data_IF_247652732350
#
_entry.id   IF_247652732350
#
_cell.length_a   1.000
_cell.length_b   1.000
_cell.length_c   1.000
_cell.angle_alpha   90.00
_cell.angle_beta   90.00
_cell.angle_gamma   90.00
#
_symmetry.space_group_name_H-M   'P 1'
#
loop_
_entity.id
_entity.type
_entity.pdbx_description
1 polymer ?
#
# COMPACT_ATOMS: atom_id res chain seq x y z
N UNK A 1 35.88 9.41 14.60
CA UNK A 1 34.01 10.07 14.06
C UNK A 1 33.29 8.52 14.59
N UNK A 2 33.94 8.65 16.64
CA UNK A 2 32.72 7.75 17.14
C UNK A 2 31.65 9.41 17.84
N UNK A 3 31.94 10.30 18.01
CA UNK A 3 31.67 11.23 18.55
C UNK A 3 30.15 11.98 18.07
N UNK A 4 29.88 11.86 16.67
CA UNK A 4 28.63 12.61 15.88
C UNK A 4 27.85 11.41 16.16
N UNK A 5 28.12 10.28 16.13
CA UNK A 5 26.79 9.15 16.41
C UNK A 5 26.65 9.19 17.61
N UNK A 6 27.15 9.12 18.37
CA UNK A 6 26.12 9.33 19.75
C UNK A 6 25.46 11.05 20.28
N UNK A 7 26.23 11.80 20.14
CA UNK A 7 25.13 13.24 20.03
C UNK A 7 24.22 12.92 19.09
N UNK A 8 23.97 12.79 17.67
CA UNK A 8 22.81 12.30 16.78
C UNK A 8 21.77 11.30 18.06
N UNK A 9 22.05 10.70 18.40
CA UNK A 9 21.10 9.68 19.20
C UNK A 9 20.35 10.36 20.10
N UNK A 10 21.17 10.77 20.98
CA UNK A 10 20.61 11.81 22.26
C UNK A 10 19.79 12.72 21.59
N UNK A 11 20.21 13.66 20.28
CA UNK A 11 19.14 14.82 19.56
C UNK A 11 18.32 13.88 19.33
N UNK A 12 18.32 12.67 18.46
CA UNK A 12 16.65 11.84 18.56
C UNK A 12 15.91 11.48 19.50
N UNK A 13 16.33 11.47 20.56
CA UNK A 13 15.65 10.51 21.51
C UNK A 13 15.08 11.86 22.28
N UNK A 14 15.38 13.33 22.35
CA UNK A 14 15.45 14.53 23.11
C UNK A 14 14.26 15.04 22.03
N UNK A 15 14.51 14.81 21.15
CA UNK A 15 13.92 15.81 19.62
C UNK A 15 12.26 14.82 19.74
N UNK A 16 12.47 13.43 20.40
CA UNK A 16 11.13 12.49 20.24
C UNK A 16 10.35 12.54 21.91
N UNK A 17 11.01 13.48 22.90
CA UNK A 17 10.80 13.46 24.14
C UNK A 17 10.09 15.15 24.66
N UNK A 18 10.32 16.15 23.70
CA UNK A 18 10.18 17.23 23.54
C UNK A 18 11.17 17.87 25.15
N UNK A 19 12.16 17.01 25.16
CA UNK A 19 12.99 17.22 26.25
C UNK A 19 14.16 16.61 26.70
N UNK A 20 14.97 16.60 27.69
CA UNK A 20 15.83 15.56 28.13
C UNK A 20 15.48 14.67 28.66
N UNK A 21 16.13 13.79 28.42
CA UNK A 21 15.94 12.04 28.72
C UNK A 21 15.82 11.84 30.16
N UNK A 22 15.15 11.78 31.01
CA UNK A 22 14.98 11.21 32.12
C UNK A 22 15.19 9.73 32.36
N UNK A 23 16.15 9.64 33.56
CA UNK A 23 16.65 8.37 33.89
C UNK A 23 16.61 8.37 35.37
N UNK A 24 15.71 7.41 36.39
CA UNK A 24 15.26 7.11 37.34
C UNK A 24 16.35 6.21 37.97
N UNK A 25 17.51 6.61 39.18
CA UNK A 25 17.91 5.76 39.97
C UNK A 25 18.08 5.56 41.05
N UNK A 26 17.95 4.38 41.72
CA UNK A 26 16.77 3.77 42.99
C UNK A 26 18.18 3.28 43.76
N UNK A 27 18.39 3.60 44.29
CA UNK A 27 19.69 2.93 45.40
C UNK A 27 19.76 3.93 47.19
N UNK A 28 19.24 3.11 47.98
CA UNK A 28 19.48 3.58 49.10
C UNK A 28 20.54 4.32 49.74
N UNK A 29 22.33 3.87 49.28
CA UNK A 29 23.32 5.05 49.77
C UNK A 29 22.77 6.47 48.76
N UNK A 30 22.57 7.63 49.65
CA UNK A 30 22.12 8.60 49.49
C UNK A 30 23.53 9.63 49.36
N UNK A 31 24.80 9.01 49.52
CA UNK A 31 25.97 9.85 48.43
C UNK A 31 26.17 9.12 46.95
N UNK A 32 25.64 8.30 46.26
CA UNK A 32 25.20 7.98 45.13
C UNK A 32 24.97 9.12 44.33
N UNK A 33 23.88 9.89 44.68
CA UNK A 33 23.18 10.87 44.09
C UNK A 33 24.09 12.08 43.49
N UNK A 34 25.37 11.85 44.73
CA UNK A 34 25.83 13.25 44.40
C UNK A 34 27.15 12.81 43.29
N UNK A 35 27.29 11.49 43.52
CA UNK A 35 28.52 11.08 42.67
C UNK A 35 28.00 11.13 41.12
N UNK A 36 26.60 10.55 40.93
CA UNK A 36 26.23 10.62 39.36
C UNK A 36 25.63 12.17 39.00
N UNK A 37 25.74 13.06 39.72
CA UNK A 37 25.01 13.97 39.00
C UNK A 37 26.56 14.89 38.59
N UNK A 38 27.94 14.29 39.60
CA UNK A 38 29.08 15.43 39.62
C UNK A 38 29.78 14.75 38.10
N UNK A 39 29.34 13.03 38.06
CA UNK A 39 30.04 12.52 36.57
C UNK A 39 29.22 13.48 35.34
N UNK A 40 28.25 13.19 35.51
CA UNK A 40 27.05 13.30 34.29
C UNK A 40 26.93 14.94 34.16
N UNK A 41 27.39 16.23 34.88
CA UNK A 41 27.18 17.44 34.83
C UNK A 41 27.19 17.82 33.30
N UNK A 42 28.19 17.38 32.62
CA UNK A 42 28.01 18.52 31.56
C UNK A 42 26.77 17.87 30.61
N UNK A 43 26.65 16.70 30.68
CA UNK A 43 25.00 15.86 29.72
C UNK A 43 24.22 16.54 30.28
N UNK A 44 23.89 17.11 31.59
CA UNK A 44 22.89 18.10 32.34
C UNK A 44 22.26 19.12 32.03
N UNK A 45 23.86 19.63 32.11
CA UNK A 45 24.25 21.24 31.37
C UNK A 45 23.49 21.45 29.95
N UNK A 46 23.76 20.56 28.95
CA UNK A 46 23.49 20.51 28.17
C UNK A 46 22.21 20.00 27.70
N UNK A 47 21.29 19.95 28.42
CA UNK A 47 19.60 19.13 28.88
C UNK A 47 19.51 17.48 27.77
N UNK A 48 20.56 16.89 27.72
CA UNK A 48 20.70 16.07 26.96
C UNK A 48 20.26 14.97 28.01
N UNK A 49 20.27 14.97 29.66
CA UNK A 49 19.92 13.73 30.52
C UNK A 49 19.50 14.67 31.65
N UNK A 50 18.58 14.29 32.65
CA UNK A 50 17.89 14.26 33.82
C UNK A 50 17.96 13.32 34.71
N UNK A 51 18.06 13.25 35.93
CA UNK A 51 18.38 12.04 36.71
C UNK A 51 17.60 12.29 38.06
N UNK A 52 16.42 11.42 37.68
CA UNK A 52 15.77 11.34 39.56
C UNK A 52 16.23 10.13 40.06
N UNK A 53 16.54 10.58 41.46
CA UNK A 53 16.16 10.08 42.17
C UNK A 53 15.60 8.75 43.44
N UNK A 54 15.65 7.72 43.53
CA UNK A 54 14.55 7.30 44.64
C UNK A 54 15.51 6.33 45.85
N UNK A 55 15.04 5.90 46.86
CA UNK A 55 15.93 5.12 48.11
C UNK A 55 15.53 3.78 48.05
N UNK A 56 14.17 3.26 47.33
CA UNK A 56 13.77 2.02 47.59
C UNK A 56 12.80 1.98 46.29
N UNK A 57 12.41 0.53 45.93
CA UNK A 57 11.43 -0.06 45.03
C UNK A 57 10.14 0.48 44.72
N UNK A 58 9.67 1.11 46.21
CA UNK A 58 8.42 1.43 46.49
C UNK A 58 8.16 2.90 46.30
N UNK A 59 9.38 3.35 46.38
CA UNK A 59 9.52 5.40 46.23
C UNK A 59 9.85 5.41 44.55
N UNK A 60 10.32 4.39 44.00
CA UNK A 60 10.48 4.57 42.56
C UNK A 60 9.40 4.35 41.92
N UNK A 61 8.64 3.51 42.38
CA UNK A 61 7.37 2.66 41.45
C UNK A 61 6.57 4.13 41.97
N UNK A 62 6.29 5.18 43.26
CA UNK A 62 5.57 6.51 43.39
C UNK A 62 6.36 7.13 41.89
N UNK A 63 7.37 7.38 41.50
CA UNK A 63 8.17 8.30 41.11
C UNK A 63 7.76 8.30 39.30
N UNK A 64 7.45 6.65 39.29
CA UNK A 64 7.56 6.28 37.93
C UNK A 64 5.31 6.24 37.63
N UNK A 65 5.00 6.75 38.78
CA UNK A 65 3.45 6.84 38.17
C UNK A 65 2.85 8.22 37.82
N UNK A 66 4.32 8.93 38.96
CA UNK A 66 3.86 11.00 38.99
C UNK A 66 4.68 10.59 37.77
N UNK A 67 5.45 10.63 36.78
CA UNK A 67 6.47 10.90 35.37
C UNK A 67 6.59 9.60 34.54
N UNK A 68 5.50 9.74 33.28
CA UNK A 68 5.58 8.65 32.24
C UNK A 68 6.87 9.02 31.45
N UNK A 69 7.55 10.01 31.99
CA UNK A 69 8.42 10.81 30.44
C UNK A 69 9.70 10.00 30.79
N UNK A 70 10.04 9.34 32.33
CA UNK A 70 10.82 8.39 32.65
C UNK A 70 11.43 7.61 31.39
N UNK A 71 12.25 7.21 31.02
CA UNK A 71 12.62 6.48 29.73
C UNK A 71 13.82 4.93 30.49
N UNK A 72 14.04 5.15 31.26
CA UNK A 72 14.81 4.45 32.16
C UNK A 72 15.32 4.10 33.89
N UNK A 73 15.46 3.59 34.24
CA UNK A 73 15.64 2.83 35.39
C UNK A 73 17.21 2.28 36.00
N UNK A 74 17.79 2.54 36.72
CA UNK A 74 19.38 2.02 36.78
C UNK A 74 18.59 1.69 38.73
N UNK A 75 18.89 0.28 39.07
CA UNK A 75 18.54 -0.01 40.63
C UNK A 75 19.34 -0.83 41.04
N UNK A 76 19.93 -0.43 42.27
CA UNK A 76 21.05 -1.16 42.82
C UNK A 76 19.56 -2.80 43.56
N UNK A 77 20.23 -4.09 43.83
CA UNK A 77 19.54 -4.94 43.96
C UNK A 77 18.58 -5.23 45.41
N UNK A 78 20.15 -4.62 46.35
CA UNK A 78 20.05 -4.66 47.57
C UNK A 78 18.97 -3.78 48.20
N UNK A 79 18.09 -2.96 48.24
CA UNK A 79 17.11 -1.83 48.94
C UNK A 79 16.40 -2.58 50.12
N UNK A 80 16.18 -1.76 50.94
CA UNK A 80 15.15 -1.94 52.41
C UNK A 80 13.73 -1.78 51.45
N UNK A 81 12.81 -2.09 51.91
CA UNK A 81 10.77 -1.98 51.52
C UNK A 81 11.16 -2.71 50.34
N UNK A 82 11.15 -2.46 48.93
CA UNK A 82 11.31 -2.97 47.66
C UNK A 82 12.51 -3.44 47.33
N UNK A 83 13.48 -4.66 47.24
CA UNK A 83 14.35 -4.95 46.45
C UNK A 83 14.44 -4.73 45.11
N UNK A 84 15.50 -4.45 44.28
CA UNK A 84 15.77 -4.26 42.77
C UNK A 84 14.88 -5.58 41.96
N UNK A 85 15.01 -6.28 42.01
CA UNK A 85 14.45 -7.56 41.63
C UNK A 85 12.92 -7.82 41.93
N UNK A 86 12.19 -7.33 42.71
CA UNK A 86 10.70 -7.18 43.12
C UNK A 86 10.75 -5.75 42.33
N UNK A 87 11.21 -4.69 42.51
CA UNK A 87 10.83 -3.48 41.37
C UNK A 87 11.01 -4.16 40.12
N UNK A 88 11.90 -4.70 39.37
CA UNK A 88 12.37 -5.04 37.77
C UNK A 88 10.88 -5.82 37.28
N UNK A 89 10.41 -6.85 38.72
CA UNK A 89 9.31 -7.45 37.97
C UNK A 89 8.09 -6.42 38.02
N UNK A 90 7.78 -5.63 38.67
CA UNK A 90 6.54 -4.78 38.77
C UNK A 90 6.92 -4.10 37.77
N UNK A 91 8.06 -3.34 36.73
CA UNK A 91 8.45 -3.09 36.21
C UNK A 91 7.70 -3.58 34.67
N UNK A 92 8.16 -4.64 34.33
CA UNK A 92 7.91 -5.40 33.67
C UNK A 92 6.64 -5.76 33.13
N UNK A 93 5.82 -5.80 34.13
CA UNK A 93 4.30 -6.13 34.01
C UNK A 93 3.88 -4.76 34.19
N UNK A 94 3.82 -3.84 34.91
CA UNK A 94 3.17 -3.03 34.24
C UNK A 94 3.55 -1.49 33.58
N UNK A 95 5.09 -1.55 33.08
CA UNK A 95 5.59 -0.07 32.41
C UNK A 95 7.01 -1.24 31.65
N UNK A 96 6.41 -1.99 30.26
CA UNK A 96 7.26 -2.88 29.69
C UNK A 96 7.78 -1.81 29.05
N UNK A 97 7.74 -0.31 28.36
CA UNK A 97 8.59 0.66 27.65
C UNK A 97 9.70 0.70 28.44
N UNK A 98 10.16 0.96 30.11
CA UNK A 98 11.25 1.48 30.31
C UNK A 98 12.31 0.48 30.88
N UNK A 99 13.49 0.52 29.99
CA UNK A 99 14.59 0.11 30.59
C UNK A 99 15.23 -0.22 31.72
N UNK A 100 15.54 -1.26 32.47
CA UNK A 100 16.32 -1.55 33.34
C UNK A 100 17.22 -1.99 33.42
N UNK A 101 18.47 -1.68 33.82
CA UNK A 101 19.35 -1.70 34.56
C UNK A 101 19.30 -2.07 35.97
N UNK A 102 20.40 -3.09 36.01
CA UNK A 102 20.60 -3.72 37.29
C UNK A 102 22.09 -2.98 38.17
N UNK A 103 22.51 -2.74 39.29
CA UNK A 103 23.55 -2.33 39.85
C UNK A 103 23.69 -3.77 41.32
N UNK A 104 25.02 -4.45 40.52
CA UNK A 104 24.76 -5.59 41.88
C UNK A 104 26.52 -5.46 42.23
N UNK A 105 26.89 -6.46 43.70
CA UNK A 105 27.80 -6.09 44.08
C UNK A 105 28.78 -7.47 43.46
N UNK A 106 30.14 -7.00 43.12
CA UNK A 106 31.22 -8.14 42.77
C UNK A 106 30.58 -9.35 43.57
N UNK A 107 30.85 -9.98 42.12
CA UNK A 107 30.73 -11.94 42.99
C UNK A 107 28.89 -12.35 43.16
N UNK A 108 28.21 -11.58 42.66
CA UNK A 108 26.74 -11.31 43.33
C UNK A 108 26.15 -12.06 41.94
N UNK A 109 26.57 -13.09 40.87
CA UNK A 109 26.41 -13.81 39.90
C UNK A 109 25.13 -15.01 40.15
N UNK A 110 24.88 -14.74 40.82
CA UNK A 110 23.51 -15.50 40.88
C UNK A 110 22.13 -14.31 41.07
N UNK A 111 22.11 -13.28 41.52
CA UNK A 111 21.31 -12.55 41.39
C UNK A 111 21.43 -11.24 39.66
N UNK A 112 22.25 -11.62 39.36
CA UNK A 112 23.07 -10.89 38.08
C UNK A 112 22.15 -11.61 37.36
N UNK A 113 22.35 -12.80 36.99
CA UNK A 113 21.78 -14.00 36.14
C UNK A 113 19.91 -13.94 36.36
N UNK A 114 19.63 -14.03 37.98
CA UNK A 114 18.27 -13.48 37.98
C UNK A 114 17.48 -12.73 37.51
N UNK A 115 18.06 -11.07 37.46
CA UNK A 115 17.88 -10.25 37.01
C UNK A 115 17.68 -10.01 34.88
N UNK A 116 18.74 -10.37 34.88
CA UNK A 116 18.79 -10.85 33.04
C UNK A 116 17.50 -11.42 32.60
N UNK A 117 17.89 -12.58 33.61
CA UNK A 117 16.23 -13.66 33.14
C UNK A 117 15.11 -12.98 33.10
N UNK A 118 14.86 -12.01 33.97
CA UNK A 118 13.75 -11.46 34.64
C UNK A 118 13.09 -10.45 33.58
N UNK A 119 14.38 -10.00 32.75
CA UNK A 119 14.35 -8.71 31.79
C UNK A 119 14.66 -7.69 31.98
N UNK A 120 16.19 -7.39 33.07
CA UNK A 120 16.86 -6.09 32.87
C UNK A 120 17.59 -6.60 31.51
N UNK A 121 18.00 -5.18 31.24
CA UNK A 121 18.29 -4.97 30.22
C UNK A 121 20.17 -5.07 29.97
N UNK A 122 20.79 -4.26 31.24
CA UNK A 122 21.55 -4.95 31.73
C UNK A 122 22.30 -4.95 32.99
N UNK A 123 23.54 -4.94 33.31
CA UNK A 123 23.88 -4.71 34.60
C UNK A 123 25.31 -3.73 34.42
N UNK A 124 25.57 -3.45 35.98
CA UNK A 124 26.64 -2.38 36.36
C UNK A 124 27.10 -3.43 37.78
N UNK A 125 28.38 -3.20 37.97
CA UNK A 125 29.38 -4.01 38.83
C UNK A 125 29.11 -2.88 39.99
N UNK A 126 29.09 -3.18 41.49
CA UNK A 126 29.60 -2.38 42.42
C UNK A 126 31.50 -2.83 43.08
N UNK A 127 31.76 -2.08 43.08
CA UNK A 127 32.10 -0.39 42.93
C UNK A 127 32.09 -0.20 41.95
N UNK A 128 30.86 1.07 41.66
CA UNK A 128 30.31 1.66 40.05
C UNK A 128 31.62 2.28 39.72
N UNK A 129 32.39 1.68 38.63
CA UNK A 129 32.92 2.42 37.30
C UNK A 129 32.13 3.38 36.57
N UNK A 130 32.10 4.49 37.06
CA UNK A 130 31.52 5.82 35.99
C UNK A 130 31.88 5.32 34.71
N UNK A 131 32.80 4.95 34.18
CA UNK A 131 32.94 5.02 32.55
C UNK A 131 31.97 3.54 32.12
N UNK A 132 32.10 2.67 32.66
CA UNK A 132 30.92 1.27 32.55
C UNK A 132 29.83 1.94 32.72
N UNK A 133 29.34 2.47 33.48
CA UNK A 133 27.84 2.94 33.84
C UNK A 133 27.37 4.01 32.16
N UNK A 134 28.68 4.95 31.98
CA UNK A 134 28.12 5.79 31.13
C UNK A 134 27.77 5.75 29.74
N UNK A 135 28.78 3.74 29.47
CA UNK A 135 28.62 3.08 28.21
C UNK A 135 27.24 2.32 28.44
N UNK A 136 26.95 1.51 29.42
CA UNK A 136 25.59 0.99 29.47
C UNK A 136 24.50 1.65 29.47
N UNK A 137 24.62 3.19 30.13
CA UNK A 137 23.63 4.00 29.83
C UNK A 137 23.23 4.45 28.39
N UNK A 138 24.66 4.97 27.81
CA UNK A 138 24.32 5.17 26.19
C UNK A 138 24.21 3.78 25.04
N UNK A 139 23.98 2.59 25.28
CA UNK A 139 23.79 1.25 24.90
C UNK A 139 22.42 1.03 25.08
N UNK A 140 21.77 1.72 26.54
CA UNK A 140 20.33 1.15 26.63
C UNK A 140 19.50 2.38 25.97
N UNK A 141 19.90 3.54 25.93
CA UNK A 141 19.55 4.88 25.22
C UNK A 141 19.15 4.92 24.01
N UNK A 142 20.38 4.00 23.03
CA UNK A 142 20.71 3.23 21.72
C UNK A 142 19.06 2.81 21.83
N UNK A 143 19.36 1.88 22.31
CA UNK A 143 18.51 0.58 21.89
C UNK A 143 16.75 1.29 21.86
N UNK A 144 16.49 2.29 23.30
CA UNK A 144 15.44 2.89 23.11
C UNK A 144 15.19 3.55 21.91
N UNK A 145 15.74 4.33 21.11
CA UNK A 145 15.97 5.12 19.65
C UNK A 145 15.54 3.85 19.48
N UNK A 146 16.09 3.13 18.67
CA UNK A 146 15.53 2.32 17.75
C UNK A 146 14.26 1.96 17.94
N UNK A 147 13.85 1.10 18.98
CA UNK A 147 12.70 0.92 19.25
C UNK A 147 11.63 2.20 18.85
N UNK A 148 11.59 2.97 19.57
CA UNK A 148 10.93 3.98 19.15
C UNK A 148 10.87 4.68 17.49
N UNK A 149 11.53 4.43 17.06
CA UNK A 149 12.20 5.03 15.35
C UNK A 149 11.21 3.84 15.02
N UNK A 150 11.05 2.38 14.93
CA UNK A 150 10.51 1.26 14.59
C UNK A 150 9.10 1.56 14.77
N UNK A 151 8.81 1.55 15.92
CA UNK A 151 7.32 1.93 16.20
C UNK A 151 6.27 3.27 15.59
N UNK A 152 7.53 4.62 15.30
CA UNK A 152 6.72 5.03 14.64
C UNK A 152 6.71 5.04 13.58
N UNK A 153 7.71 4.47 12.66
CA UNK A 153 7.75 4.29 11.31
C UNK A 153 6.61 2.96 11.29
N UNK A 154 6.47 2.35 11.57
CA UNK A 154 5.10 1.21 11.73
C UNK A 154 3.79 1.56 11.82
N UNK A 155 3.70 2.87 12.91
CA UNK A 155 2.47 3.70 12.60
C UNK A 155 2.41 4.63 11.55
N UNK A 156 3.30 4.85 11.09
CA UNK A 156 3.12 5.77 9.72
C UNK A 156 2.76 4.83 8.54
N UNK A 157 3.50 3.60 8.36
CA UNK A 157 2.58 2.64 7.69
C UNK A 157 1.37 2.34 7.63
N UNK A 158 0.93 2.17 8.76
CA UNK A 158 -0.32 1.68 9.04
C UNK A 158 -1.48 2.87 8.67
N UNK A 159 -1.07 3.45 8.76
CA UNK A 159 -1.72 5.25 8.75
C UNK A 159 -1.97 5.37 7.36
N UNK A 160 -0.62 5.14 6.09
CA UNK A 160 -0.78 5.31 4.86
C UNK A 160 -1.53 4.33 4.17
N UNK A 161 -1.35 2.78 4.98
CA UNK A 161 -2.42 1.78 4.61
C UNK A 161 -4.02 1.98 4.39
N UNK A 162 -4.51 2.92 5.56
CA UNK A 162 -5.12 3.08 5.82
C UNK A 162 -5.71 4.19 4.92
N UNK A 163 -5.17 5.06 4.38
CA UNK A 163 -5.68 6.45 3.00
C UNK A 163 -5.59 5.50 1.93
N UNK A 164 -4.57 4.72 1.82
CA UNK A 164 -4.57 4.01 0.44
C UNK A 164 -6.20 2.73 0.21
N UNK A 165 -6.55 2.18 1.39
CA UNK A 165 -7.51 1.51 1.57
C UNK A 165 -9.13 3.04 1.40
N UNK A 166 -9.44 3.54 1.48
CA UNK A 166 -10.02 4.89 0.85
C UNK A 166 -10.06 5.08 -0.20
N UNK A 167 -8.49 5.28 -0.95
CA UNK A 167 -8.28 5.30 -2.50
C UNK A 167 -9.22 4.57 -2.99
N UNK A 168 -8.56 2.88 -3.10
CA UNK A 168 -9.49 1.86 -3.54
C UNK A 168 -10.86 1.76 -3.63
N UNK A 169 -11.34 1.95 -2.19
CA UNK A 169 -13.29 2.01 -2.22
C UNK A 169 -13.36 3.20 -2.65
N UNK A 170 -13.04 4.01 -3.14
CA UNK A 170 -13.42 5.38 -3.83
C UNK A 170 -13.28 4.93 -5.05
N UNK A 171 -12.01 4.37 -5.73
CA UNK A 171 -12.18 3.90 -7.18
C UNK A 171 -12.80 2.95 -7.55
N UNK A 172 -13.36 1.63 -7.01
CA UNK A 172 -14.25 0.95 -7.27
C UNK A 172 -15.67 1.38 -7.28
N UNK A 173 -16.07 2.53 -6.38
CA UNK A 173 -16.80 2.97 -6.22
C UNK A 173 -17.57 3.65 -7.35
N UNK A 174 -16.70 4.00 -8.43
CA UNK A 174 -16.71 5.05 -9.95
C UNK A 174 -16.99 3.98 -10.49
N UNK A 175 -16.26 2.63 -10.74
CA UNK A 175 -16.42 2.03 -11.75
C UNK A 175 -17.69 0.82 -11.85
N UNK A 176 -18.18 0.63 -12.61
CA UNK A 176 -19.60 -0.07 -12.89
C UNK A 176 -19.87 -0.69 -11.82
N UNK A 177 -20.68 -0.84 -11.26
CA UNK A 177 -21.43 -2.40 -10.61
C UNK A 177 -22.19 -2.90 -11.00
N UNK A 178 -23.09 -2.29 -11.88
CA UNK A 178 -24.32 -3.46 -12.52
C UNK A 178 -23.72 -3.23 -13.65
N UNK A 179 -24.19 -4.47 -14.58
CA UNK A 179 -24.06 -4.28 -15.84
C UNK A 179 -25.45 -4.06 -17.28
N UNK A 180 -25.06 -3.49 -17.33
CA UNK A 180 -26.78 -3.79 -18.39
C UNK A 180 -27.12 -4.88 -19.71
N UNK A 181 -28.24 -5.23 -19.31
CA UNK A 181 -28.64 -6.22 -19.75
C UNK A 181 -29.83 -5.95 -20.63
N UNK A 182 -30.58 -6.34 -21.47
CA UNK A 182 -31.94 -6.44 -22.21
C UNK A 182 -31.75 -7.83 -22.60
N UNK A 183 -33.25 -8.13 -23.26
CA UNK A 183 -33.11 -9.03 -23.78
C UNK A 183 -32.31 -9.24 -25.44
N UNK A 184 -31.84 -8.47 -25.92
CA UNK A 184 -31.12 -8.10 -27.07
C UNK A 184 -29.42 -8.57 -26.92
N UNK A 185 -29.16 -7.78 -25.55
CA UNK A 185 -27.81 -8.04 -25.13
C UNK A 185 -27.23 -8.36 -23.62
N UNK A 186 -26.21 -8.67 -23.73
CA UNK A 186 -25.78 -8.94 -22.27
C UNK A 186 -24.25 -8.33 -21.91
N UNK A 187 -24.08 -7.71 -20.63
CA UNK A 187 -22.97 -7.04 -20.45
C UNK A 187 -22.25 -7.61 -19.16
N UNK A 188 -20.71 -8.11 -18.73
CA UNK A 188 -20.09 -8.51 -17.56
C UNK A 188 -18.95 -7.76 -17.63
N UNK A 189 -18.13 -6.86 -16.76
CA UNK A 189 -16.97 -6.56 -15.89
C UNK A 189 -16.52 -6.43 -14.84
N UNK A 190 -15.39 -7.24 -14.93
CA UNK A 190 -14.24 -6.84 -13.66
C UNK A 190 -12.59 -6.63 -13.88
N UNK A 191 -12.30 -6.07 -12.90
CA UNK A 191 -11.12 -5.59 -13.20
C UNK A 191 -10.66 -5.40 -11.25
N UNK A 192 -9.20 -6.45 -11.08
CA UNK A 192 -8.56 -6.86 -10.46
C UNK A 192 -6.87 -5.98 -10.46
N UNK A 193 -6.77 -4.31 -9.33
CA UNK A 193 -5.88 -4.06 -9.46
C UNK A 193 -4.21 -4.85 -9.15
N UNK A 194 -3.44 -4.29 -9.44
CA UNK A 194 -2.12 -4.69 -9.30
C UNK A 194 -1.46 -4.44 -7.69
N UNK A 195 -1.90 -3.22 -7.79
CA UNK A 195 -1.65 -2.45 -6.27
C UNK A 195 -3.05 -2.47 -5.79
N UNK A 196 -2.45 -1.54 -4.26
CA UNK A 196 -3.83 -0.40 -3.87
C UNK A 196 -5.17 0.03 -4.58
N UNK A 197 -4.28 0.50 -5.30
CA UNK A 197 -5.37 1.25 -6.52
C UNK A 197 -4.44 1.10 -8.22
N UNK A 198 -5.34 1.29 -9.12
CA UNK A 198 -5.45 0.75 -10.47
C UNK A 198 -5.03 1.94 -11.36
N UNK A 199 -4.54 1.84 -12.13
CA UNK A 199 -4.99 2.48 -13.62
C UNK A 199 -5.66 2.08 -14.61
N UNK A 200 -6.13 0.75 -14.77
CA UNK A 200 -7.06 0.21 -15.64
C UNK A 200 -8.85 0.77 -15.08
N UNK A 201 -9.61 1.05 -16.40
CA UNK A 201 -10.74 1.49 -16.10
C UNK A 201 -11.32 0.62 -17.03
N UNK A 202 -12.86 0.16 -16.83
CA UNK A 202 -13.79 0.10 -17.74
C UNK A 202 -14.95 0.98 -17.84
N UNK A 203 -16.29 1.24 -18.61
CA UNK A 203 -17.36 1.45 -18.41
C UNK A 203 -18.27 1.20 -19.32
N UNK A 204 -19.44 1.52 -18.98
CA UNK A 204 -20.84 1.00 -19.76
C UNK A 204 -21.64 2.10 -19.32
N UNK A 205 -21.96 2.74 -20.68
CA UNK A 205 -22.49 4.19 -20.59
C UNK A 205 -23.63 3.50 -21.58
N UNK A 206 -25.23 3.48 -20.71
CA UNK A 206 -26.41 4.09 -21.51
C UNK A 206 -26.90 5.25 -22.35
N UNK A 207 -27.21 5.09 -23.71
CA UNK A 207 -26.72 5.93 -24.82
C UNK A 207 -28.50 6.20 -25.37
N UNK A 208 -29.69 5.67 -25.07
CA UNK A 208 -31.03 4.92 -25.26
C UNK A 208 -31.69 3.90 -25.17
N UNK A 209 -32.01 3.27 -25.39
CA UNK A 209 -33.09 2.36 -25.35
C UNK A 209 -32.20 1.21 -25.91
N UNK A 210 -31.88 1.51 -27.54
CA UNK A 210 -31.17 0.61 -28.11
C UNK A 210 -29.44 0.81 -28.21
N UNK A 211 -29.31 1.59 -27.53
CA UNK A 211 -27.68 1.75 -27.76
C UNK A 211 -26.42 1.70 -26.63
N UNK A 212 -25.86 1.01 -25.97
CA UNK A 212 -24.61 1.20 -25.40
C UNK A 212 -23.61 1.72 -25.95
N UNK A 213 -22.67 2.23 -25.13
CA UNK A 213 -21.43 2.58 -24.70
C UNK A 213 -20.17 1.61 -24.25
N UNK A 214 -19.34 1.21 -24.52
CA UNK A 214 -18.43 0.33 -23.99
C UNK A 214 -17.08 0.78 -24.23
N UNK A 215 -16.61 1.50 -22.71
CA UNK A 215 -15.24 1.58 -22.68
C UNK A 215 -13.93 0.45 -21.94
N UNK A 216 -13.11 0.79 -22.24
CA UNK A 216 -11.78 0.05 -21.75
C UNK A 216 -10.51 0.74 -21.93
N UNK A 217 -10.33 0.96 -20.48
CA UNK A 217 -8.36 1.82 -20.95
C UNK A 217 -7.61 1.32 -20.20
N UNK A 218 -6.57 1.69 -19.90
CA UNK A 218 -4.84 1.42 -19.44
C UNK A 218 -4.41 2.13 -19.19
N UNK A 219 -4.07 3.28 -18.11
CA UNK A 219 -3.01 4.44 -18.28
C UNK A 219 -1.91 4.09 -17.83
N UNK A 220 -1.01 4.65 -18.05
CA UNK A 220 1.12 3.86 -18.25
C UNK A 220 1.04 4.55 -16.52
N UNK A 221 2.14 3.62 -16.09
CA UNK A 221 2.13 3.73 -14.61
C UNK A 221 1.22 3.30 -13.78
N UNK A 222 1.33 3.42 -12.40
CA UNK A 222 0.93 2.47 -11.53
C UNK A 222 0.81 3.41 -10.08
N UNK A 223 -0.36 2.74 -8.97
CA UNK A 223 -1.03 3.45 -7.82
C UNK A 223 -1.51 4.57 -8.33
N UNK A 224 -1.42 5.82 -7.11
CA UNK A 224 -2.23 7.03 -6.74
C UNK A 224 -2.06 7.88 -8.19
N UNK A 225 -1.18 8.15 -8.76
CA UNK A 225 -1.08 8.99 -10.05
C UNK A 225 -1.82 8.44 -11.29
N UNK A 226 -1.85 7.08 -11.34
CA UNK A 226 -2.61 6.19 -12.89
C UNK A 226 -4.02 6.42 -12.21
N UNK A 227 -4.01 6.35 -11.16
CA UNK A 227 -5.68 5.97 -10.70
C UNK A 227 -6.26 7.32 -10.92
N UNK A 228 -6.11 8.52 -10.39
CA UNK A 228 -6.12 9.74 -10.52
C UNK A 228 -6.39 10.32 -11.76
N UNK A 229 -5.41 9.77 -13.28
CA UNK A 229 -5.52 10.08 -14.67
C UNK A 229 -6.74 9.14 -15.21
N UNK A 230 -7.09 7.72 -14.65
CA UNK A 230 -8.10 7.33 -15.14
C UNK A 230 -8.98 7.92 -14.69
N UNK A 231 -9.51 8.15 -13.30
CA UNK A 231 -11.12 9.12 -13.10
C UNK A 231 -10.83 10.24 -14.19
N UNK A 232 -10.07 10.73 -14.26
CA UNK A 232 -10.17 12.07 -15.50
C UNK A 232 -10.58 11.70 -16.65
N UNK A 233 -9.73 10.45 -17.09
CA UNK A 233 -10.12 10.23 -18.33
C UNK A 233 -11.37 9.49 -18.76
N UNK A 234 -11.94 8.88 -17.39
CA UNK A 234 -13.36 8.04 -17.95
C UNK A 234 -14.93 8.68 -17.49
N UNK A 235 -14.06 9.88 -16.96
CA UNK A 235 -15.38 11.15 -16.22
C UNK A 235 -15.82 11.85 -17.22
N UNK A 236 -14.48 12.11 -18.33
CA UNK A 236 -14.31 12.86 -19.56
C UNK A 236 -15.12 12.18 -20.41
N UNK A 237 -14.59 11.38 -21.15
CA UNK A 237 -14.94 10.25 -21.96
C UNK A 237 -16.83 9.46 -21.64
N UNK A 238 -17.07 10.25 -20.27
CA UNK A 238 -18.93 9.66 -19.97
C UNK A 238 -19.10 10.83 -20.46
N UNK A 239 -18.72 12.35 -20.18
CA UNK A 239 -19.49 13.08 -20.24
C UNK A 239 -19.80 13.23 -21.77
N UNK A 240 -18.77 12.94 -22.37
CA UNK A 240 -18.99 13.28 -23.86
C UNK A 240 -20.02 12.55 -24.65
N UNK A 241 -19.60 11.19 -24.52
CA UNK A 241 -20.56 10.12 -24.76
C UNK A 241 -21.79 10.30 -24.59
N UNK A 242 -22.39 11.15 -23.28
CA UNK A 242 -23.85 11.19 -23.15
C UNK A 242 -24.65 12.46 -23.97
N UNK A 243 -23.60 13.51 -24.07
CA UNK A 243 -24.07 14.32 -25.48
C UNK A 243 -24.39 13.58 -26.71
N UNK A 244 -23.82 11.87 -26.90
CA UNK A 244 -23.96 11.89 -28.29
C UNK A 244 -22.95 11.62 -29.29
N UNK A 245 -21.85 12.13 -28.82
CA UNK A 245 -20.71 11.76 -29.46
C UNK A 245 -20.30 10.68 -29.95
N UNK A 246 -20.08 10.50 -31.60
CA UNK A 246 -19.34 9.24 -31.83
C UNK A 246 -18.28 8.78 -31.33
N UNK A 247 -17.76 7.25 -31.42
CA UNK A 247 -16.33 7.31 -30.81
C UNK A 247 -15.47 7.66 -31.46
N UNK A 248 -15.05 8.06 -32.68
CA UNK A 248 -14.00 8.97 -32.45
C UNK A 248 -13.72 10.74 -32.50
N UNK A 249 -14.85 11.10 -32.17
CA UNK A 249 -15.04 12.21 -31.71
C UNK A 249 -15.12 11.90 -30.63
N UNK A 250 -15.23 11.27 -28.98
CA UNK A 250 -15.35 11.41 -27.85
C UNK A 250 -13.64 11.16 -27.97
N UNK A 251 -13.03 9.92 -28.35
CA UNK A 251 -11.38 9.66 -28.43
C UNK A 251 -10.94 11.29 -28.40
N UNK A 252 -11.08 11.80 -29.66
CA UNK A 252 -10.15 13.27 -29.33
C UNK A 252 -10.57 14.64 -28.70
N UNK A 253 -11.58 14.58 -28.54
CA UNK A 253 -11.95 15.14 -27.07
C UNK A 253 -11.44 15.15 -25.77
N UNK A 254 -11.22 13.63 -25.36
CA UNK A 254 -10.57 13.48 -24.37
C UNK A 254 -9.20 13.75 -24.69
N UNK A 255 -8.71 13.36 -26.02
CA UNK A 255 -7.32 13.02 -26.36
C UNK A 255 -6.41 14.65 -25.77
N UNK A 256 -7.39 15.99 -26.19
CA UNK A 256 -7.16 17.06 -26.41
C UNK A 256 -7.17 17.65 -25.00
N UNK A 257 -8.20 17.12 -23.89
CA UNK A 257 -8.32 17.99 -22.67
C UNK A 257 -6.76 17.11 -22.08
N UNK A 258 -6.59 15.76 -22.20
CA UNK A 258 -5.48 15.12 -21.27
C UNK A 258 -3.86 15.66 -21.58
N UNK A 259 -3.91 15.98 -23.08
CA UNK A 259 -2.77 16.59 -23.23
C UNK A 259 -2.54 17.72 -23.11
N UNK A 260 -3.16 18.66 -22.17
CA UNK A 260 -3.18 19.89 -22.16
C UNK A 260 -2.61 19.77 -20.82
N UNK A 261 -1.70 20.45 -20.14
CA UNK A 261 -1.06 20.52 -18.88
C UNK A 261 -0.55 19.49 -18.29
N UNK A 262 0.08 18.37 -19.58
CA UNK A 262 0.15 17.03 -19.31
C UNK A 262 1.72 16.91 -18.63
N UNK A 263 2.12 17.79 -18.05
CA UNK A 263 3.51 17.77 -17.42
C UNK A 263 3.88 16.56 -17.15
N UNK A 264 3.19 15.50 -16.81
CA UNK A 264 3.44 14.54 -16.27
C UNK A 264 3.85 13.22 -17.07
N UNK A 265 3.36 13.74 -18.29
CA UNK A 265 3.59 12.67 -19.63
C UNK A 265 3.00 11.29 -19.54
N UNK A 266 1.51 11.43 -18.70
CA UNK A 266 0.96 10.21 -18.87
C UNK A 266 0.21 9.95 -20.22
N UNK A 267 -0.28 8.87 -20.64
CA UNK A 267 -1.08 8.61 -21.09
C UNK A 267 -1.83 7.40 -20.93
N UNK A 268 -3.20 7.21 -21.71
CA UNK A 268 -3.95 6.30 -21.49
C UNK A 268 -4.00 5.28 -23.29
N UNK A 269 -4.24 4.20 -23.07
CA UNK A 269 -4.53 3.16 -24.39
C UNK A 269 -6.10 2.83 -23.85
N UNK A 270 -6.74 3.61 -25.16
CA UNK A 270 -8.26 3.88 -24.54
C UNK A 270 -9.01 3.02 -25.56
N UNK A 271 -10.12 1.96 -25.45
CA UNK A 271 -11.26 1.39 -26.93
C UNK A 271 -12.17 2.25 -25.82
N UNK A 272 -12.90 2.40 -27.18
CA UNK A 272 -14.45 3.20 -27.03
C UNK A 272 -15.40 2.41 -27.85
N UNK A 273 -16.22 1.83 -28.27
CA UNK A 273 -17.19 1.33 -28.88
C UNK A 273 -18.86 1.90 -28.34
N UNK A 274 -19.54 2.01 -29.85
CA UNK A 274 -21.01 2.27 -29.34
C UNK A 274 -21.54 0.86 -30.36
N UNK A 275 -22.27 0.32 -29.22
CA UNK A 275 -22.81 -1.26 -29.99
C UNK A 275 -24.33 -0.58 -29.89
N UNK A 276 -25.13 -0.82 -31.34
CA UNK A 276 -26.50 -0.46 -31.16
C UNK A 276 -27.20 -2.22 -31.16
N UNK A 277 -28.12 -2.19 -30.96
CA UNK A 277 -28.73 -3.88 -30.27
C UNK A 277 -29.70 -3.83 -31.75
N UNK A 278 -30.30 -3.00 -31.82
CA UNK A 278 -31.35 -2.95 -32.67
C UNK A 278 -30.90 -3.46 -33.85
N UNK A 279 -29.70 -2.85 -34.41
CA UNK A 279 -29.25 -3.17 -35.91
C UNK A 279 -27.95 -4.19 -35.79
N UNK A 280 -27.35 -4.75 -34.87
CA UNK A 280 -26.62 -5.67 -34.26
C UNK A 280 -24.88 -4.93 -34.69
N UNK A 281 -25.53 -3.23 -35.00
CA UNK A 281 -23.55 -2.76 -35.42
C UNK A 281 -22.84 -1.80 -34.18
N UNK A 282 -22.01 -2.26 -33.98
CA UNK A 282 -20.61 -1.82 -33.42
C UNK A 282 -19.82 -1.17 -34.09
N UNK A 283 -19.94 0.73 -33.45
CA UNK A 283 -18.84 1.29 -34.21
C UNK A 283 -17.83 2.15 -32.70
N UNK A 284 -16.65 1.44 -33.51
CA UNK A 284 -15.69 1.81 -32.30
C UNK A 284 -14.70 2.57 -33.10
N UNK A 285 -13.62 2.82 -31.98
CA UNK A 285 -12.47 3.65 -32.00
C UNK A 285 -11.12 2.94 -31.26
N UNK A 286 -10.16 2.66 -31.51
CA UNK A 286 -8.89 2.28 -30.68
C UNK A 286 -7.68 3.21 -30.40
N UNK A 287 -7.74 3.83 -29.74
CA UNK A 287 -6.65 4.79 -29.16
C UNK A 287 -5.34 3.72 -28.59
N UNK A 288 -5.12 3.02 -29.53
CA UNK A 288 -3.57 2.58 -29.11
C UNK A 288 -3.74 1.47 -27.85
N UNK A 289 -4.90 0.62 -27.55
CA UNK A 289 -5.13 -0.12 -26.46
C UNK A 289 -5.22 -1.72 -27.08
N UNK A 290 -4.91 -2.50 -26.64
CA UNK A 290 -5.10 -4.22 -27.31
C UNK A 290 -6.00 -4.57 -27.73
N UNK A 291 -6.50 -5.00 -29.04
CA UNK A 291 -7.77 -5.24 -29.93
C UNK A 291 -8.51 -6.28 -29.33
N UNK A 292 -9.73 -5.73 -29.13
CA UNK A 292 -10.86 -6.94 -28.46
C UNK A 292 -10.75 -8.06 -29.46
N UNK A 293 -11.37 -9.36 -28.90
CA UNK A 293 -11.30 -10.34 -29.41
C UNK A 293 -13.16 -10.69 -29.91
N UNK A 294 -13.50 -10.51 -30.91
CA UNK A 294 -14.45 -11.55 -31.54
C UNK A 294 -14.64 -12.98 -31.41
N UNK A 295 -15.08 -13.53 -30.46
CA UNK A 295 -15.81 -14.36 -30.15
C UNK A 295 -17.08 -15.13 -31.73
N UNK A 296 -16.97 -15.71 -32.23
CA UNK A 296 -18.09 -15.94 -32.73
C UNK A 296 -18.92 -17.28 -32.22
N UNK A 297 -20.34 -17.70 -32.48
CA UNK A 297 -21.10 -18.39 -31.80
C UNK A 297 -20.80 -19.71 -32.77
N UNK A 298 -19.91 -20.91 -32.11
CA UNK A 298 -19.18 -21.64 -32.49
C UNK A 298 -18.38 -22.29 -32.83
N UNK A 299 -17.42 -20.94 -31.69
CA UNK A 299 -15.97 -20.75 -30.99
C UNK A 299 -14.41 -20.19 -31.92
N UNK A 300 -14.94 -19.47 -33.17
CA UNK A 300 -14.06 -19.00 -33.76
C UNK A 300 -13.41 -17.33 -33.26
N UNK A 301 -12.44 -17.32 -33.36
CA UNK A 301 -12.05 -16.05 -32.05
C UNK A 301 -11.16 -15.62 -33.25
N UNK A 302 -11.23 -14.27 -33.09
CA UNK A 302 -10.66 -13.23 -34.12
C UNK A 302 -10.66 -11.42 -33.63
N UNK A 303 -9.30 -11.19 -33.60
CA UNK A 303 -8.69 -9.72 -33.11
C UNK A 303 -9.82 -8.87 -33.95
N UNK A 304 -10.28 -7.88 -33.39
CA UNK A 304 -10.40 -6.62 -34.08
C UNK A 304 -9.69 -5.62 -34.77
N UNK A 305 -10.17 -5.37 -36.14
CA UNK A 305 -8.91 -4.50 -36.97
C UNK A 305 -9.08 -3.47 -35.58
N UNK A 306 -7.31 -3.33 -35.86
CA UNK A 306 -7.04 -1.95 -35.02
C UNK A 306 -7.19 -0.58 -36.53
N UNK A 307 -7.68 0.44 -35.71
CA UNK A 307 -7.71 1.99 -36.27
C UNK A 307 -6.01 2.44 -36.49
N UNK A 308 -4.90 1.60 -36.09
CA UNK A 308 -3.59 1.95 -35.72
C UNK A 308 -3.18 3.72 -35.01
N UNK A 309 -4.37 4.21 -34.26
CA UNK A 309 -3.68 5.54 -33.56
C UNK A 309 -3.28 5.21 -32.41
N UNK A 310 -2.97 6.29 -32.06
CA UNK A 310 -2.01 6.55 -30.85
C UNK A 310 -2.92 6.84 -29.51
N UNK A 311 -1.83 6.26 -28.23
CA UNK A 311 -2.89 6.18 -27.04
C UNK A 311 -3.05 7.64 -26.66
N UNK A 312 -3.77 7.91 -26.05
CA UNK A 312 -4.55 9.25 -25.66
C UNK A 312 -3.76 10.61 -24.56
N UNK A 313 -3.32 11.49 -24.23
CA UNK A 313 -2.55 12.33 -23.72
C UNK A 313 -1.32 12.67 -24.72
N UNK A 314 -1.10 12.18 -25.58
CA UNK A 314 0.54 11.95 -26.33
C UNK A 314 0.61 12.99 -27.44
N UNK A 315 -0.61 13.29 -28.26
CA UNK A 315 -0.01 14.20 -28.77
C UNK A 315 -1.62 15.05 -29.05
N UNK A 316 -1.50 16.37 -28.73
CA UNK A 316 -2.76 17.23 -29.19
C UNK A 316 -2.98 17.52 -30.33
N UNK A 317 -4.45 17.30 -30.33
CA UNK A 317 -5.14 17.65 -32.35
C UNK A 317 -4.70 16.49 -33.30
N UNK A 318 -4.96 15.26 -32.81
CA UNK A 318 -4.84 13.69 -33.05
C UNK A 318 -6.74 13.40 -33.59
N UNK A 319 -6.17 13.31 -34.96
CA UNK A 319 -7.40 12.84 -35.35
C UNK A 319 -7.67 11.47 -35.52
N UNK A 320 -8.67 10.92 -34.42
CA UNK A 320 -8.88 9.52 -34.24
C UNK A 320 -10.11 9.11 -35.44
N UNK A 321 -9.48 7.36 -35.71
CA UNK A 321 -10.36 6.95 -36.77
C UNK A 321 -11.56 5.93 -36.10
N UNK A 322 -12.86 5.85 -36.38
CA UNK A 322 -13.75 5.17 -36.22
C UNK A 322 -13.83 3.46 -37.35
N UNK A 323 -14.11 2.65 -36.92
CA UNK A 323 -14.37 1.70 -37.56
C UNK A 323 -15.67 1.00 -37.36
N UNK A 324 -16.21 -0.05 -38.20
CA UNK A 324 -17.28 -0.32 -37.75
C UNK A 324 -17.91 -1.93 -37.88
N UNK A 325 -18.14 -2.75 -37.15
CA UNK A 325 -18.80 -4.18 -37.21
C UNK A 325 -19.94 -4.82 -37.31
N UNK A 326 -20.14 -5.55 -37.92
CA UNK A 326 -21.82 -6.25 -37.93
C UNK A 326 -21.73 -7.09 -37.03
N UNK A 327 -22.14 -7.47 -35.63
CA UNK A 327 -22.06 -9.00 -34.96
C UNK A 327 -23.36 -9.86 -35.28
N UNK A 328 -23.34 -10.89 -35.28
CA UNK A 328 -24.39 -11.91 -35.44
C UNK A 328 -25.12 -12.01 -33.95
N UNK A 329 -26.27 -12.86 -33.93
CA UNK A 329 -27.15 -13.29 -32.57
C UNK A 329 -26.02 -14.35 -32.05
N UNK A 330 -25.76 -14.33 -30.54
CA UNK A 330 -24.54 -15.37 -30.05
C UNK A 330 -23.23 -14.58 -30.08
N UNK A 331 -22.96 -13.66 -31.30
CA UNK A 331 -21.17 -13.31 -31.13
C UNK A 331 -21.08 -12.16 -29.71
N UNK A 332 -19.47 -12.67 -29.18
CA UNK A 332 -19.38 -12.05 -28.13
C UNK A 332 -18.35 -10.90 -28.23
N UNK A 333 -18.07 -10.02 -27.89
CA UNK A 333 -16.71 -9.34 -27.79
C UNK A 333 -16.38 -9.50 -26.76
N UNK A 334 -15.10 -9.62 -26.47
CA UNK A 334 -14.08 -9.69 -25.46
C UNK A 334 -13.16 -8.49 -25.14
N UNK A 335 -12.91 -7.63 -24.32
CA UNK A 335 -12.12 -6.76 -24.42
C UNK A 335 -10.74 -7.15 -22.81
N UNK A 336 -10.00 -6.60 -22.86
CA UNK A 336 -8.83 -6.93 -22.21
C UNK A 336 -7.92 -6.06 -22.07
N UNK A 337 -7.08 -5.58 -20.70
CA UNK A 337 -5.83 -5.24 -20.46
C UNK A 337 -4.86 -6.00 -20.09
N UNK A 338 -3.54 -5.40 -21.12
CA UNK A 338 -2.02 -6.51 -20.84
C UNK A 338 -2.14 -7.46 -19.92
N UNK A 339 -2.28 -6.79 -18.69
CA UNK A 339 -2.12 -7.43 -17.63
C UNK A 339 -2.62 -9.07 -17.64
N UNK A 340 -4.05 -9.05 -18.26
CA UNK A 340 -4.10 -10.66 -19.34
C UNK A 340 -3.21 -11.16 -19.77
N UNK A 341 -2.40 -10.74 -20.48
CA UNK A 341 -1.70 -11.94 -21.52
C UNK A 341 -0.13 -11.55 -20.91
N UNK A 342 0.03 -10.80 -20.40
CA UNK A 342 1.56 -10.40 -19.66
C UNK A 342 1.70 -11.05 -18.60
N UNK A 343 0.89 -11.76 -17.82
CA UNK A 343 1.04 -12.31 -17.10
C UNK A 343 1.90 -13.39 -16.52
N UNK A 344 2.93 -13.39 -15.82
CA UNK A 344 4.02 -14.43 -16.26
C UNK A 344 3.69 -15.36 -14.82
N UNK A 345 3.77 -16.76 -15.63
CA UNK A 345 4.46 -18.19 -14.97
C UNK A 345 5.31 -18.09 -14.31
N UNK A 346 5.55 -19.70 -13.61
CA UNK A 346 6.43 -19.23 -12.77
C UNK A 346 7.96 -19.40 -13.21
N UNK A 347 8.12 -19.96 -14.87
CA UNK A 347 9.01 -19.91 -16.28
C UNK A 347 9.28 -18.50 -16.16
N UNK A 348 8.73 -17.61 -16.37
CA UNK A 348 8.88 -16.23 -16.57
C UNK A 348 8.56 -16.08 -17.96
N UNK A 349 7.28 -17.06 -18.30
CA UNK A 349 6.67 -16.99 -20.02
C UNK A 349 5.47 -16.48 -19.44
N UNK A 350 5.11 -15.62 -20.49
CA UNK A 350 3.79 -14.41 -20.26
C UNK A 350 2.46 -15.80 -20.67
N UNK A 351 1.29 -15.33 -20.18
CA UNK A 351 0.46 -16.30 -20.70
C UNK A 351 0.03 -16.12 -22.19
N UNK A 352 0.22 -15.15 -22.91
CA UNK A 352 -0.02 -14.65 -24.23
C UNK A 352 -1.49 -14.68 -24.99
N UNK A 353 -1.52 -14.11 -26.18
CA UNK A 353 -2.49 -13.99 -27.13
C UNK A 353 -3.33 -15.53 -27.19
N UNK A 354 -2.51 -16.33 -27.91
CA UNK A 354 -2.57 -17.79 -27.95
C UNK A 354 -3.60 -18.62 -26.85
N UNK A 355 -3.01 -18.46 -25.58
CA UNK A 355 -3.92 -19.10 -24.45
C UNK A 355 -5.30 -18.67 -24.19
N UNK A 356 -5.34 -17.20 -24.11
CA UNK A 356 -6.37 -16.75 -24.20
C UNK A 356 -7.16 -16.72 -25.27
N UNK A 357 -6.98 -16.91 -26.13
CA UNK A 357 -7.86 -17.28 -27.80
C UNK A 357 -8.39 -18.74 -27.87
N UNK A 358 -7.25 -19.68 -27.42
CA UNK A 358 -7.80 -20.64 -26.97
C UNK A 358 -9.18 -21.02 -25.85
N UNK A 359 -8.99 -20.45 -24.34
CA UNK A 359 -9.71 -20.08 -23.64
C UNK A 359 -11.05 -20.16 -24.15
N UNK A 360 -11.48 -18.49 -24.86
CA UNK A 360 -12.25 -18.03 -25.29
C UNK A 360 -13.09 -19.32 -26.40
N UNK A 361 -12.46 -19.37 -26.73
CA UNK A 361 -12.61 -20.08 -28.10
C UNK A 361 -13.71 -21.31 -27.52
N UNK A 362 -13.49 -21.81 -25.79
CA UNK A 362 -14.22 -23.09 -25.30
C UNK A 362 -15.58 -21.89 -24.74
N UNK A 363 -15.50 -21.18 -24.63
CA UNK A 363 -16.36 -20.16 -23.99
C UNK A 363 -17.06 -19.52 -24.74
N UNK A 364 -17.50 -19.99 -26.06
CA UNK A 364 -18.28 -18.95 -26.62
C UNK A 364 -19.66 -19.17 -26.48
N UNK A 365 -20.64 -20.27 -25.92
CA UNK A 365 -21.24 -19.90 -25.43
C UNK A 365 -21.83 -19.98 -23.95
N UNK A 366 -20.83 -19.69 -22.99
CA UNK A 366 -20.89 -19.26 -21.80
C UNK A 366 -21.47 -18.03 -21.38
N UNK A 367 -22.36 -17.54 -20.32
CA UNK A 367 -22.74 -16.21 -20.28
C UNK A 367 -21.35 -15.05 -19.88
N UNK A 368 -21.89 -13.94 -19.74
CA UNK A 368 -20.62 -12.54 -19.72
C UNK A 368 -19.87 -13.00 -18.58
N UNK A 369 -20.43 -12.87 -17.21
CA UNK A 369 -19.99 -13.35 -15.44
C UNK A 369 -19.01 -14.28 -15.48
N UNK A 370 -19.59 -15.76 -17.15
CA UNK A 370 -18.62 -16.71 -16.67
C UNK A 370 -17.59 -16.59 -17.71
N UNK A 371 -17.38 -15.89 -18.83
CA UNK A 371 -16.39 -15.57 -19.57
C UNK A 371 -15.56 -14.50 -19.22
N UNK A 372 -15.82 -13.51 -18.25
CA UNK A 372 -14.77 -12.52 -17.63
C UNK A 372 -14.25 -13.89 -16.20
N UNK A 373 -14.66 -13.90 -15.59
CA UNK A 373 -14.67 -15.52 -14.29
C UNK A 373 -13.57 -15.98 -15.04
N UNK A 374 -13.89 -16.70 -15.63
CA UNK A 374 -12.98 -18.45 -16.23
C UNK A 374 -11.60 -17.51 -16.71
N UNK A 375 -11.43 -16.15 -17.52
CA UNK A 375 -10.45 -15.54 -17.73
C UNK A 375 -9.57 -14.94 -16.57
N UNK A 376 -10.41 -14.62 -15.43
CA UNK A 376 -9.09 -14.12 -14.50
C UNK A 376 -8.56 -15.67 -13.75
N UNK A 377 -9.72 -16.49 -13.50
CA UNK A 377 -9.39 -17.83 -12.91
C UNK A 377 -8.23 -18.47 -13.77
N UNK A 378 -7.87 -18.61 -15.16
CA UNK A 378 -6.94 -19.15 -15.87
C UNK A 378 -5.62 -18.22 -15.64
N UNK A 379 -5.61 -16.74 -15.44
CA UNK A 379 -4.47 -15.82 -15.99
C UNK A 379 -4.03 -16.33 -13.55
N UNK A 380 -5.01 -16.43 -12.98
CA UNK A 380 -4.36 -16.58 -11.73
C UNK A 380 -4.05 -18.09 -11.39
N UNK A 381 -4.14 -19.21 -12.32
CA UNK A 381 -3.70 -20.85 -11.89
C UNK A 381 -2.20 -20.53 -12.81
N UNK A 382 -2.01 -19.71 -14.17
CA UNK A 382 -1.16 -19.56 -14.91
C UNK A 382 0.28 -19.00 -14.26
N UNK A 383 -0.18 -17.38 -13.55
CA UNK A 383 0.83 -17.20 -12.89
C UNK A 383 1.33 -18.33 -11.45
N UNK A 384 0.79 -19.11 -10.97
CA UNK A 384 0.92 -19.97 -9.82
C UNK A 384 1.33 -19.40 -8.98
N UNK A 385 0.99 -18.43 -8.26
CA UNK A 385 1.50 -17.73 -6.98
C UNK A 385 2.37 -16.58 -7.14
N UNK A 386 2.53 -16.34 -8.59
CA UNK A 386 3.61 -15.01 -8.96
C UNK A 386 2.81 -13.77 -7.99
N UNK A 387 3.50 -12.94 -7.91
CA UNK A 387 2.55 -11.60 -7.57
C UNK A 387 2.24 -10.72 -8.90
N UNK A 388 0.77 -10.29 -9.24
CA UNK A 388 0.30 -9.73 -9.87
C UNK A 388 1.22 -8.65 -10.73
N UNK A 389 1.74 -8.23 -11.79
CA UNK A 389 2.62 -7.66 -12.51
C UNK A 389 1.80 -6.66 -12.87
N UNK A 390 0.42 -6.66 -13.29
CA UNK A 390 -0.17 -4.93 -13.84
C UNK A 390 -1.53 -5.50 -13.56
N UNK A 391 -2.82 -4.18 -13.99
CA UNK A 391 -3.78 -4.80 -13.25
C UNK A 391 -4.60 -5.22 -14.33
N UNK A 392 -5.44 -6.37 -13.97
CA UNK A 392 -6.23 -7.26 -14.85
C UNK A 392 -7.78 -6.47 -15.33
N UNK A 393 -7.92 -6.35 -16.59
CA UNK A 393 -9.46 -5.89 -16.36
C UNK A 393 -9.77 -6.79 -17.38
N UNK A 394 -10.96 -7.02 -17.74
CA UNK A 394 -12.06 -7.84 -18.28
C UNK A 394 -13.35 -7.55 -18.75
N UNK A 395 -14.08 -7.36 -20.01
CA UNK A 395 -15.19 -6.60 -20.36
C UNK A 395 -15.36 -7.78 -21.13
N UNK A 396 -17.07 -8.47 -20.80
CA UNK A 396 -17.70 -8.92 -22.16
C UNK A 396 -18.91 -8.54 -22.53
N UNK A 397 -19.26 -8.26 -23.69
CA UNK A 397 -20.34 -7.76 -24.56
C UNK A 397 -20.99 -9.00 -25.22
N UNK A 398 -22.15 -9.76 -25.06
CA UNK A 398 -23.06 -10.71 -25.87
C UNK A 398 -23.51 -10.01 -26.43
N UNK A 399 -24.28 -9.51 -28.10
CA UNK A 399 -25.45 -9.94 -28.60
C UNK A 399 -26.29 -11.06 -28.79
N UNK A 400 -27.44 -11.15 -28.73
CA UNK A 400 -28.75 -12.17 -28.63
C UNK A 400 -28.99 -12.28 -29.53
N UNK A 401 -29.83 -11.29 -30.16
CA UNK A 401 -30.18 -10.87 -31.58
C UNK A 401 -31.45 -10.03 -31.28
N UNK A 402 -32.01 -9.74 -32.40
CA UNK A 402 -33.64 -8.95 -32.31
C UNK A 402 -34.67 -9.64 -32.14
#
# INVERSE_FOLDING_TARGET
MPDNLEEAIVEALSEATDGPIKILVVDDEVDLETLVLQKFRRRIRRNELVFNFAHNGQEAMEKLDADDDIAMVISDINMPVMDGLALLKQLNETKPNIRSVIVSAYGDMNNIRTAMNRGAFDFVTKPIDFTDLEITIDKTLKHLALVREALSNRDQLVALSRELDVARDMQASVLPRSFPSTERYNTHGLMVPAKEVGGDFYDFVPLGEDKIGVAIGDVSGKGVPAALFMMACRTLLRSHALEGGRPDECLAYVNNLLADDNESCMFVTLFYGVFDSGSGVFNYCNGGHNPPRLVHRGGQVSALPTTHDVALGVLPGHEFSQEALQLEAGDVLFFYTDGVTEAEGPGAEELGEQRLDALLNTLAEAPCDDVTSRVLDQVREFAGGNPQSDDITCVALRYLGG
#
